data_IF_600181191870
#
_entry.id   IF_600181191870
#
_cell.length_a   1.000
_cell.length_b   1.000
_cell.length_c   1.000
_cell.angle_alpha   90.00
_cell.angle_beta   90.00
_cell.angle_gamma   90.00
#
_symmetry.space_group_name_H-M   'P 1'
#
loop_
_entity.id
_entity.type
_entity.pdbx_description
1 polymer ?
#
# COMPACT_ATOMS: atom_id res chain seq x y z
N UNK A 1 -49.57 -2.05 33.25
CA UNK A 1 -49.13 -1.87 31.72
C UNK A 1 -49.28 -3.63 31.62
N UNK A 2 -50.22 -4.09 30.80
CA UNK A 2 -50.13 -5.76 30.48
C UNK A 2 -49.26 -5.96 29.72
N UNK A 3 -48.77 -7.38 29.88
CA UNK A 3 -47.45 -7.83 29.33
C UNK A 3 -46.99 -7.78 27.99
N UNK A 4 -48.10 -7.69 27.31
CA UNK A 4 -48.17 -7.20 25.68
C UNK A 4 -47.74 -5.99 25.61
N UNK A 5 -47.65 -4.86 25.91
CA UNK A 5 -47.53 -3.55 26.40
C UNK A 5 -45.65 -3.49 26.62
N UNK A 6 -45.35 -4.24 27.56
CA UNK A 6 -43.88 -4.54 27.99
C UNK A 6 -43.05 -5.37 26.59
N UNK A 7 -43.68 -5.69 26.42
CA UNK A 7 -42.90 -6.65 24.81
C UNK A 7 -43.01 -6.18 23.72
N UNK A 8 -44.05 -5.27 23.31
CA UNK A 8 -44.00 -4.33 22.18
C UNK A 8 -42.28 -3.09 22.56
N UNK A 9 -42.42 -2.58 23.59
CA UNK A 9 -41.26 -1.83 23.95
C UNK A 9 -40.17 -2.66 24.14
N UNK A 10 -39.98 -3.58 24.60
CA UNK A 10 -38.61 -4.27 24.14
C UNK A 10 -38.13 -4.61 22.55
N UNK A 11 -39.34 -5.20 21.69
CA UNK A 11 -39.19 -5.56 20.44
C UNK A 11 -38.96 -3.93 19.93
N UNK A 12 -39.05 -2.77 20.17
CA UNK A 12 -39.28 -1.14 19.53
C UNK A 12 -37.66 -0.44 19.87
N UNK A 13 -37.22 -1.51 21.09
CA UNK A 13 -35.22 -0.60 21.28
C UNK A 13 -34.51 -1.33 21.32
N UNK A 14 -35.32 -2.69 20.89
CA UNK A 14 -34.08 -3.65 20.31
C UNK A 14 -34.07 -3.79 18.35
N UNK A 15 -34.97 -2.95 17.67
CA UNK A 15 -35.23 -2.47 16.48
C UNK A 15 -34.27 -0.86 16.41
N UNK A 16 -34.61 -0.54 17.09
CA UNK A 16 -33.52 0.84 16.92
C UNK A 16 -32.16 0.72 17.49
N UNK A 17 -31.50 -0.30 18.25
CA UNK A 17 -29.99 -0.63 18.45
C UNK A 17 -29.21 -1.21 17.39
N UNK A 18 -30.17 -1.96 16.58
CA UNK A 18 -29.69 -2.91 15.00
C UNK A 18 -29.19 -1.69 14.09
N UNK A 19 -30.15 -0.63 13.94
CA UNK A 19 -29.98 0.84 12.73
C UNK A 19 -28.64 1.57 13.28
N UNK A 20 -28.66 1.41 14.40
CA UNK A 20 -27.51 2.61 14.69
C UNK A 20 -26.07 2.10 14.03
N UNK A 21 -25.47 0.57 13.73
CA UNK A 21 -24.73 0.04 13.12
C UNK A 21 -24.15 0.34 12.01
N UNK A 22 -25.06 0.55 11.10
CA UNK A 22 -24.67 0.94 9.52
C UNK A 22 -24.44 2.30 8.53
N UNK A 23 -23.18 3.07 10.17
CA UNK A 23 -22.95 4.38 9.57
C UNK A 23 -21.22 3.81 9.03
N UNK A 24 -20.92 2.90 8.34
CA UNK A 24 -19.79 2.72 8.49
C UNK A 24 -19.27 2.72 6.60
N UNK A 25 -18.34 3.83 6.61
CA UNK A 25 -17.53 4.34 5.41
C UNK A 25 -17.76 4.07 4.08
N UNK A 26 -18.24 5.22 3.25
CA UNK A 26 -17.92 5.05 2.35
C UNK A 26 -16.73 4.91 1.55
N UNK A 27 -16.58 3.50 1.23
CA UNK A 27 -15.25 3.62 0.77
C UNK A 27 -15.19 3.89 -0.58
N UNK A 28 -15.14 5.08 -1.09
CA UNK A 28 -15.38 6.43 -2.36
C UNK A 28 -14.11 5.30 -3.07
N UNK A 29 -14.57 4.50 -3.46
CA UNK A 29 -13.75 3.64 -4.18
C UNK A 29 -12.81 4.56 -5.37
N UNK A 30 -12.44 5.57 -5.32
CA UNK A 30 -11.87 6.32 -6.40
C UNK A 30 -10.25 5.90 -6.14
N UNK A 31 -9.81 5.32 -7.34
CA UNK A 31 -8.01 4.71 -7.16
C UNK A 31 -7.15 6.31 -6.74
N UNK A 32 -6.78 6.22 -5.49
CA UNK A 32 -5.92 7.14 -4.86
C UNK A 32 -4.89 7.76 -6.02
N UNK A 33 -5.74 9.35 -6.51
CA UNK A 33 -5.22 9.45 -7.95
C UNK A 33 -3.89 10.43 -7.10
N UNK A 34 -3.41 10.66 -6.34
CA UNK A 34 -2.06 10.63 -6.07
C UNK A 34 -0.79 11.15 -7.00
N UNK A 35 -0.71 12.35 -7.31
CA UNK A 35 -0.08 12.40 -8.65
C UNK A 35 1.61 11.23 -8.40
N UNK A 36 1.98 10.85 -9.56
CA UNK A 36 3.21 10.17 -9.58
C UNK A 36 4.25 10.64 -9.67
N UNK A 37 5.38 10.34 -8.96
CA UNK A 37 6.81 10.67 -8.65
C UNK A 37 7.32 11.42 -9.98
N UNK A 38 7.67 12.29 -10.38
CA UNK A 38 8.34 12.78 -11.58
C UNK A 38 9.98 13.07 -11.46
N UNK A 39 10.00 12.40 -10.08
CA UNK A 39 11.99 12.32 -10.27
C UNK A 39 12.08 10.92 -8.81
N UNK A 40 12.80 10.06 -8.97
CA UNK A 40 13.36 9.08 -8.22
C UNK A 40 14.05 9.24 -7.40
N UNK A 41 14.32 9.64 -6.20
CA UNK A 41 15.58 9.13 -4.95
C UNK A 41 16.25 7.72 -5.28
N UNK A 42 17.73 7.66 -5.37
CA UNK A 42 18.45 6.27 -5.28
C UNK A 42 19.32 6.69 -4.42
N UNK A 43 18.93 5.98 -3.27
CA UNK A 43 20.26 6.09 -1.94
C UNK A 43 21.56 6.09 -1.96
N UNK A 44 22.34 6.90 -1.33
CA UNK A 44 23.78 7.26 -2.11
C UNK A 44 24.79 8.03 -2.73
N UNK A 45 25.73 8.48 -2.49
CA UNK A 45 26.33 9.54 -3.16
C UNK A 45 26.98 9.65 -4.55
N UNK A 46 27.29 7.91 -4.94
CA UNK A 46 27.98 8.07 -6.05
C UNK A 46 27.12 6.53 -6.42
N UNK A 47 26.13 6.44 -6.71
CA UNK A 47 25.39 5.30 -7.52
C UNK A 47 25.64 5.31 -9.13
N UNK A 48 25.98 5.95 -9.51
CA UNK A 48 26.42 6.24 -11.07
C UNK A 48 25.63 5.79 -11.94
N UNK A 49 24.50 5.55 -11.90
CA UNK A 49 22.93 4.99 -12.28
C UNK A 49 23.56 4.06 -14.02
N UNK A 50 22.62 3.13 -14.07
CA UNK A 50 22.88 2.34 -15.65
C UNK A 50 22.00 1.52 -15.83
N UNK A 51 21.26 1.42 -16.82
CA UNK A 51 20.15 0.59 -17.66
C UNK A 51 18.85 0.38 -16.55
N UNK A 52 17.38 0.65 -17.00
CA UNK A 52 16.42 0.64 -16.61
C UNK A 52 15.45 -0.74 -17.28
N UNK A 53 14.85 -1.73 -15.86
CA UNK A 53 14.24 -2.78 -16.37
C UNK A 53 13.10 -2.57 -15.47
N UNK A 54 12.16 -2.82 -16.11
CA UNK A 54 10.58 -2.39 -15.57
C UNK A 54 9.51 -3.18 -15.56
N UNK A 55 8.96 -4.02 -15.10
CA UNK A 55 7.66 -4.63 -14.77
C UNK A 55 6.68 -3.85 -13.93
N UNK A 56 5.49 -3.93 -14.66
CA UNK A 56 4.48 -3.35 -14.04
C UNK A 56 4.32 -2.43 -12.98
N UNK A 57 3.97 -1.97 -11.61
CA UNK A 57 4.93 -0.96 -11.28
C UNK A 57 5.96 -0.84 -10.32
N UNK A 58 6.70 -1.83 -10.79
CA UNK A 58 8.30 -2.25 -10.27
C UNK A 58 8.99 -1.81 -11.24
N UNK A 59 10.39 -1.18 -11.00
CA UNK A 59 11.78 -1.07 -11.83
C UNK A 59 12.70 -1.24 -10.93
N UNK A 60 13.41 -1.42 -12.08
CA UNK A 60 15.19 -2.03 -11.49
C UNK A 60 16.54 -0.96 -12.05
N UNK A 61 17.38 -0.73 -11.20
CA UNK A 61 18.38 0.29 -11.41
C UNK A 61 19.36 -0.35 -10.98
N UNK A 62 20.56 -0.22 -12.11
CA UNK A 62 22.17 -0.45 -11.50
C UNK A 62 23.00 0.02 -11.34
N UNK A 63 23.81 0.37 -10.05
CA UNK A 63 24.66 0.98 -9.75
C UNK A 63 26.46 0.58 -10.80
N UNK A 64 26.86 1.40 -11.63
CA UNK A 64 28.20 1.03 -12.12
C UNK A 64 29.39 1.34 -10.67
N UNK A 65 28.59 1.41 -9.25
CA UNK A 65 30.31 1.85 -8.33
C UNK A 65 30.32 0.67 -7.91
N UNK A 66 28.97 -0.56 -7.71
CA UNK A 66 29.45 -2.13 -6.66
C UNK A 66 28.47 -3.09 -7.30
N UNK A 67 27.97 -2.67 -8.55
CA UNK A 67 26.55 -3.49 -9.15
C UNK A 67 25.81 -3.96 -8.28
N UNK A 68 25.30 -2.74 -7.53
CA UNK A 68 24.15 -3.17 -6.52
C UNK A 68 23.04 -2.69 -7.62
N UNK A 69 21.84 -3.36 -7.30
CA UNK A 69 20.54 -3.20 -8.52
C UNK A 69 18.76 -2.50 -6.96
N UNK A 70 19.06 -1.60 -7.32
CA UNK A 70 17.89 -0.79 -6.56
C UNK A 70 16.64 -1.26 -7.17
N UNK A 71 15.95 -1.41 -6.42
CA UNK A 71 14.28 -1.37 -6.61
C UNK A 71 13.50 -0.14 -6.29
N UNK A 72 12.77 0.03 -7.26
CA UNK A 72 11.34 1.05 -7.31
C UNK A 72 10.33 0.78 -7.63
N UNK A 73 9.55 1.46 -6.54
CA UNK A 73 7.52 1.15 -7.17
C UNK A 73 7.66 2.44 -8.05
N UNK A 74 6.18 2.80 -8.98
CA UNK A 74 6.33 3.99 -9.85
C UNK A 74 5.31 5.01 -8.90
N UNK A 75 4.95 4.44 -7.86
CA UNK A 75 4.01 5.99 -6.76
C UNK A 75 4.97 5.82 -5.72
N UNK A 76 6.32 5.42 -5.63
CA UNK A 76 7.03 5.88 -4.50
C UNK A 76 8.41 6.67 -4.95
N UNK A 77 8.42 7.77 -4.78
CA UNK A 77 9.76 8.29 -5.01
C UNK A 77 11.27 7.71 -4.54
N UNK A 78 11.33 7.06 -3.57
CA UNK A 78 12.43 6.58 -3.04
C UNK A 78 12.97 5.08 -3.41
N UNK A 79 13.95 4.74 -4.10
CA UNK A 79 14.28 3.10 -4.39
C UNK A 79 14.71 2.70 -3.37
N UNK A 80 15.00 1.39 -3.24
CA UNK A 80 15.82 0.91 -1.58
C UNK A 80 16.75 -0.36 -2.70
N UNK A 81 17.86 -0.45 -1.73
CA UNK A 81 19.08 -1.92 -2.32
C UNK A 81 17.91 -2.82 -2.38
N UNK A 82 18.20 -4.01 -3.34
CA UNK A 82 17.57 -5.15 -3.52
C UNK A 82 18.48 -6.24 -3.63
N UNK A 83 19.68 -6.00 -4.98
CA UNK A 83 20.73 -6.90 -4.56
C UNK A 83 21.95 -6.80 -4.41
N UNK A 84 22.98 -7.33 -3.98
CA UNK A 84 24.69 -6.71 -4.07
C UNK A 84 24.81 -7.14 -5.96
N UNK A 85 25.90 -6.81 -6.36
CA UNK A 85 26.45 -7.07 -7.54
C UNK A 85 26.62 -9.07 -7.24
N UNK A 86 26.09 -9.20 -8.83
CA UNK A 86 26.21 -10.49 -9.18
C UNK A 86 25.59 -11.33 -8.24
N UNK A 87 24.93 -11.05 -7.62
CA UNK A 87 23.91 -12.05 -6.91
C UNK A 87 22.61 -12.08 -7.20
N UNK A 88 21.76 -13.14 -7.06
CA UNK A 88 20.33 -13.30 -7.11
C UNK A 88 20.07 -12.39 -5.48
N UNK A 89 18.70 -11.51 -5.42
CA UNK A 89 18.07 -11.39 -4.64
C UNK A 89 17.50 -12.70 -3.69
N UNK A 90 17.70 -12.58 -1.96
CA UNK A 90 16.91 -13.68 -1.33
C UNK A 90 15.16 -13.45 -1.83
N UNK A 91 14.32 -14.94 -1.72
CA UNK A 91 13.39 -14.77 -1.56
C UNK A 91 12.31 -14.00 -1.17
N UNK A 92 11.22 -13.62 -1.95
CA UNK A 92 10.98 -12.18 -0.91
C UNK A 92 10.20 -12.43 0.23
N UNK A 93 10.71 -11.53 1.36
CA UNK A 93 10.50 -11.75 3.03
C UNK A 93 9.23 -11.47 2.78
N UNK A 94 8.23 -12.51 3.33
CA UNK A 94 6.55 -12.38 3.67
C UNK A 94 6.77 -11.81 4.88
N UNK A 95 5.65 -10.57 4.60
CA UNK A 95 5.27 -9.92 6.27
C UNK A 95 4.33 -10.53 6.22
#
# INVERSE_FOLDING_TARGET
MSPRSLLSLALAVLAAALAATAVGASADGRPDRSPKPSTYTIPGDRVFPEGIAAAGRTFFVGSTTDGTLFRGDTRRDALVPFSPAGRTAGPPRSA
#
